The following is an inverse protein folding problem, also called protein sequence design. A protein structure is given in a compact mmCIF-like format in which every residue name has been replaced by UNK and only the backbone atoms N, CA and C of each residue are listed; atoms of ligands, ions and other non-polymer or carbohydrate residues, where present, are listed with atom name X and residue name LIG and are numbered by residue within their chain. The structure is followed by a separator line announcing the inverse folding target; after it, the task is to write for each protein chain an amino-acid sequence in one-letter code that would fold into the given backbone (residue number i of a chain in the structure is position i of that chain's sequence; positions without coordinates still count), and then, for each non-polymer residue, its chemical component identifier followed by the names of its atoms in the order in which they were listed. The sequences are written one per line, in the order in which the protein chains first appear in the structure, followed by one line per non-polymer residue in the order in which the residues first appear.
data_IF_131556788938
#
_entry.id   IF_131556788938
#
_cell.length_a   1.000
_cell.length_b   1.000
_cell.length_c   1.000
_cell.angle_alpha   90.00
_cell.angle_beta   90.00
_cell.angle_gamma   90.00
#
_symmetry.space_group_name_H-M   'P 1'
#
loop_
_entity.id
_entity.type
_entity.pdbx_description
1 polymer ?
#
# COMPACT_ATOMS: atom_id res chain seq x y z
N UNK A 1 -11.75 -14.11 -14.77
CA UNK A 1 -11.47 -14.28 -15.64
C UNK A 1 -9.90 -15.22 -16.08
N UNK A 2 -9.58 -16.37 -16.01
CA UNK A 2 -8.40 -16.44 -15.83
C UNK A 2 -7.46 -16.32 -17.22
N UNK A 3 -6.48 -15.18 -16.86
CA UNK A 3 -5.84 -14.45 -18.36
C UNK A 3 -3.70 -15.27 -18.30
N UNK A 4 -3.60 -16.67 -19.39
CA UNK A 4 -2.64 -17.18 -19.11
C UNK A 4 -1.49 -16.30 -19.14
N UNK A 5 -1.59 -14.78 -20.06
CA UNK A 5 -0.26 -14.56 -20.84
C UNK A 5 -0.11 -13.33 -19.23
N UNK A 6 -1.06 -13.05 -18.04
CA UNK A 6 -0.56 -11.78 -17.13
C UNK A 6 0.22 -13.16 -16.18
N UNK A 7 -0.22 -14.87 -16.19
CA UNK A 7 0.30 -15.29 -15.18
C UNK A 7 1.23 -15.91 -15.63
N UNK A 8 1.74 -16.24 -17.30
CA UNK A 8 2.87 -16.53 -17.41
C UNK A 8 4.13 -15.36 -17.09
N UNK A 9 3.82 -14.49 -17.20
CA UNK A 9 4.69 -13.09 -16.98
C UNK A 9 4.94 -13.37 -15.68
N UNK A 10 3.87 -13.61 -15.03
CA UNK A 10 4.11 -12.90 -13.32
C UNK A 10 5.42 -14.50 -12.95
N UNK A 11 5.42 -15.33 -13.57
CA UNK A 11 6.15 -16.47 -13.35
C UNK A 11 7.81 -16.05 -13.51
N UNK A 12 7.44 -15.81 -14.63
CA UNK A 12 8.95 -15.41 -15.83
C UNK A 12 9.29 -14.06 -14.29
N UNK A 13 8.42 -13.23 -13.60
CA UNK A 13 9.18 -11.96 -13.17
C UNK A 13 9.59 -12.70 -11.58
N UNK A 14 9.12 -13.77 -11.17
CA UNK A 14 9.48 -14.05 -9.70
C UNK A 14 10.42 -15.19 -9.92
N UNK A 15 11.03 -15.83 -11.14
CA UNK A 15 12.30 -16.05 -11.65
C UNK A 15 13.08 -15.11 -11.19
N UNK A 16 13.06 -14.25 -11.93
CA UNK A 16 14.12 -12.96 -12.12
C UNK A 16 14.54 -12.31 -10.46
N UNK A 17 13.02 -12.46 -9.68
CA UNK A 17 13.70 -11.79 -8.59
C UNK A 17 14.24 -12.44 -7.71
N UNK A 18 15.54 -11.75 -7.17
CA UNK A 18 16.68 -12.43 -6.32
C UNK A 18 16.22 -13.09 -5.56
N UNK A 19 17.14 -14.31 -4.70
CA UNK A 19 16.74 -15.40 -4.19
C UNK A 19 16.79 -15.01 -2.51
N UNK A 20 16.85 -13.80 -2.50
CA UNK A 20 16.98 -13.06 -1.18
C UNK A 20 15.85 -12.71 -0.52
N UNK A 21 14.98 -12.47 -1.52
CA UNK A 21 13.04 -12.59 -1.37
C UNK A 21 12.77 -13.78 -1.20
N UNK A 22 13.52 -14.58 -0.76
CA UNK A 22 12.93 -16.33 -0.15
C UNK A 22 12.51 -16.25 0.93
N UNK A 23 12.34 -15.35 1.78
CA UNK A 23 12.07 -15.92 3.30
C UNK A 23 10.59 -16.14 3.43
N UNK A 24 10.03 -17.14 4.75
CA UNK A 24 8.72 -17.23 4.98
C UNK A 24 7.78 -16.06 5.38
N UNK A 25 8.48 -14.50 5.85
CA UNK A 25 7.64 -13.19 5.18
C UNK A 25 6.92 -13.13 4.12
N UNK A 26 7.23 -13.82 3.14
CA UNK A 26 7.18 -13.33 1.47
C UNK A 26 5.86 -14.38 1.35
N UNK A 27 5.54 -14.97 2.05
CA UNK A 27 4.54 -15.96 1.11
C UNK A 27 3.34 -15.00 1.19
N UNK A 28 3.12 -14.65 2.41
CA UNK A 28 1.96 -13.51 2.05
C UNK A 28 1.83 -12.39 1.07
N UNK A 29 3.38 -12.11 0.95
CA UNK A 29 3.50 -11.14 -0.59
C UNK A 29 2.97 -11.95 -1.63
N UNK A 30 3.57 -12.87 -2.08
CA UNK A 30 3.37 -13.73 -2.98
C UNK A 30 1.62 -14.18 -3.55
N UNK A 31 1.02 -14.75 -2.48
CA UNK A 31 -0.31 -14.81 -2.22
C UNK A 31 -1.48 -13.67 -2.77
N UNK A 32 -1.03 -12.62 -2.27
CA UNK A 32 -1.61 -11.46 -2.75
C UNK A 32 -1.31 -10.59 -4.12
N UNK A 33 0.21 -10.97 -4.49
CA UNK A 33 0.72 -10.62 -5.34
C UNK A 33 -0.12 -11.38 -6.70
N UNK A 34 0.31 -12.75 -6.43
CA UNK A 34 -0.56 -13.57 -7.14
C UNK A 34 -2.46 -13.25 -7.46
N UNK A 35 -3.45 -13.45 -6.30
CA UNK A 35 -4.48 -12.83 -6.08
C UNK A 35 -4.61 -11.38 -7.13
N UNK A 36 -3.57 -10.41 -7.11
CA UNK A 36 -4.31 -8.61 -7.83
C UNK A 36 -3.10 -8.37 -9.29
N UNK A 37 -2.49 -10.02 -9.35
CA UNK A 37 -1.64 -9.74 -10.19
C UNK A 37 -2.09 -9.37 -12.03
N UNK A 38 -3.34 -9.93 -12.52
CA UNK A 38 -3.89 -9.62 -13.30
C UNK A 38 -4.34 -7.95 -13.71
N UNK A 39 -5.02 -7.83 -12.18
CA UNK A 39 -5.30 -6.31 -12.39
C UNK A 39 -4.90 -5.45 -12.48
N UNK A 40 -3.42 -5.46 -11.92
CA UNK A 40 -2.24 -4.82 -11.72
C UNK A 40 -1.71 -4.93 -13.09
N UNK A 41 -1.58 -5.70 -14.33
CA UNK A 41 -1.02 -6.06 -15.26
C UNK A 41 -1.94 -5.51 -16.65
N UNK A 42 -3.14 -5.85 -15.93
CA UNK A 42 -4.10 -5.43 -17.30
C UNK A 42 -3.98 -3.69 -17.11
N UNK A 43 -4.45 -3.33 -16.06
CA UNK A 43 -4.18 -1.89 -16.06
C UNK A 43 -2.97 -1.22 -16.58
N UNK A 44 -1.79 -1.72 -15.87
CA UNK A 44 -0.88 -1.10 -16.83
C UNK A 44 -0.47 -1.22 -17.81
N UNK A 45 -0.81 -2.55 -18.57
CA UNK A 45 -0.88 -3.07 -19.92
C UNK A 45 -1.70 -1.58 -20.82
N UNK A 46 -3.16 -2.10 -20.49
CA UNK A 46 -3.87 -0.83 -20.64
C UNK A 46 -2.86 0.73 -21.16
N UNK A 47 -2.32 1.12 -20.15
CA UNK A 47 -1.48 2.53 -20.03
C UNK A 47 -0.13 2.96 -21.09
N UNK A 48 0.54 1.36 -20.98
CA UNK A 48 1.82 1.39 -21.17
C UNK A 48 1.71 -0.01 -21.95
N UNK A 49 1.13 -0.98 -22.30
CA UNK A 49 1.83 -2.25 -23.02
C UNK A 49 2.37 -1.72 -24.45
N UNK A 50 1.84 -0.89 -25.45
CA UNK A 50 2.45 -0.81 -26.83
C UNK A 50 4.09 -0.15 -26.46
N UNK A 51 4.74 0.21 -25.23
CA UNK A 51 6.22 0.48 -24.73
C UNK A 51 6.86 -0.69 -25.39
N UNK A 52 7.72 -0.56 -25.45
CA UNK A 52 9.13 -1.78 -26.02
C UNK A 52 9.81 -2.06 -24.36
N UNK A 53 9.68 -1.11 -23.63
CA UNK A 53 10.22 -1.19 -22.58
C UNK A 53 8.92 -1.74 -21.49
N UNK A 54 7.90 -1.72 -21.60
CA UNK A 54 6.87 -2.14 -21.29
C UNK A 54 7.07 -3.28 -20.24
N UNK A 55 8.06 -4.40 -20.07
CA UNK A 55 8.69 -5.97 -19.34
C UNK A 55 9.49 -5.19 -18.37
N UNK A 56 10.72 -4.55 -18.87
CA UNK A 56 11.72 -3.75 -17.69
C UNK A 56 10.66 -3.18 -17.15
N UNK A 57 9.78 -2.16 -17.30
CA UNK A 57 9.16 -1.61 -15.83
C UNK A 57 7.91 -2.15 -14.96
N UNK A 58 7.47 -3.26 -15.75
CA UNK A 58 6.59 -4.27 -15.20
C UNK A 58 7.39 -5.16 -14.29
N UNK A 59 8.72 -5.83 -14.42
CA UNK A 59 9.75 -6.22 -13.58
C UNK A 59 9.87 -5.50 -12.44
N UNK A 60 10.13 -3.95 -12.59
CA UNK A 60 10.86 -3.22 -11.86
C UNK A 60 10.08 -2.68 -10.61
N UNK A 61 8.66 -2.74 -11.06
CA UNK A 61 7.18 -2.28 -10.29
C UNK A 61 6.73 -3.82 -9.63
N UNK A 62 7.23 -4.94 -9.52
CA UNK A 62 6.82 -6.31 -9.13
C UNK A 62 8.36 -6.03 -7.93
N UNK A 63 9.46 -5.77 -7.83
CA UNK A 63 10.87 -5.31 -7.50
C UNK A 63 10.02 -4.69 -6.69
N UNK A 64 10.15 -3.44 -6.80
CA UNK A 64 9.84 -2.41 -5.86
C UNK A 64 8.28 -2.89 -5.52
N UNK A 65 7.36 -3.42 -5.34
CA UNK A 65 6.17 -3.78 -4.15
C UNK A 65 7.05 -5.00 -3.34
N UNK A 66 7.82 -5.76 -3.71
CA UNK A 66 8.51 -6.61 -2.82
C UNK A 66 9.26 -6.13 -2.06
N UNK A 67 10.38 -5.35 -2.28
CA UNK A 67 10.92 -4.56 -1.32
C UNK A 67 10.19 -3.85 -0.61
N UNK A 68 9.56 -2.70 -0.84
CA UNK A 68 8.32 -2.01 0.43
C UNK A 68 7.82 -2.95 1.25
N UNK A 69 7.46 -3.91 0.83
CA UNK A 69 6.72 -5.03 1.31
C UNK A 69 7.90 -5.53 2.61
N UNK A 70 9.02 -6.02 2.45
CA UNK A 70 10.42 -6.60 3.18
C UNK A 70 10.54 -5.31 4.24
N UNK A 71 10.55 -4.06 3.76
CA UNK A 71 10.59 -2.93 4.54
C UNK A 71 9.51 -2.39 5.65
N UNK A 72 8.30 -2.94 5.24
CA UNK A 72 6.87 -2.38 6.39
C UNK A 72 6.97 -2.69 7.42
N UNK A 73 6.87 -2.16 8.20
CA UNK A 73 7.52 -2.64 9.92
C UNK A 73 5.93 -3.68 10.51
N UNK A 74 6.38 -4.48 11.69
CA UNK A 74 5.33 -5.12 11.90
C UNK A 74 4.62 -4.92 12.49
N UNK A 75 4.02 -3.64 13.28
CA UNK A 75 2.90 -2.55 13.17
C UNK A 75 1.82 -2.59 12.32
N UNK A 76 2.38 -2.03 11.21
CA UNK A 76 1.72 -1.91 9.56
C UNK A 76 1.16 -3.18 9.40
N UNK A 77 1.99 -4.39 9.12
CA UNK A 77 1.88 -5.82 8.91
C UNK A 77 0.78 -6.38 9.47
N UNK A 78 0.71 -6.40 11.08
CA UNK A 78 -0.49 -6.47 11.62
C UNK A 78 -1.31 -5.71 11.94
N UNK A 79 -1.87 -4.82 11.14
CA UNK A 79 -3.16 -3.66 10.64
C UNK A 79 -3.12 -4.12 9.39
N UNK A 80 -2.48 -4.51 8.64
CA UNK A 80 -2.84 -4.75 7.11
C UNK A 80 -3.67 -6.32 7.29
N UNK A 81 -3.04 -7.19 8.27
CA UNK A 81 -3.92 -8.87 8.35
C UNK A 81 -5.46 -8.09 8.97
N UNK A 82 -5.57 -7.38 9.92
CA UNK A 82 -6.65 -7.22 10.69
C UNK A 82 -7.93 -6.28 9.58
N UNK A 83 -7.27 -5.64 8.57
CA UNK A 83 -7.82 -4.93 7.53
C UNK A 83 -8.18 -6.00 6.96
N UNK A 84 -7.55 -6.89 6.24
CA UNK A 84 -7.99 -7.95 5.26
C UNK A 84 -9.15 -8.67 5.85
N UNK A 85 -8.52 -9.20 7.28
CA UNK A 85 -10.09 -9.91 8.14
C UNK A 85 -11.51 -9.05 8.17
N UNK A 86 -11.29 -7.48 8.10
CA UNK A 86 -12.54 -7.34 8.39
C UNK A 86 -12.55 -6.15 6.92
N UNK A 87 -12.45 -6.39 5.76
CA UNK A 87 -12.98 -5.76 4.78
C UNK A 87 -13.75 -4.77 4.84
N UNK A 88 -14.90 -4.31 5.54
CA UNK A 88 -15.50 -3.13 6.10
C UNK A 88 -14.88 -2.55 7.06
N UNK A 89 -13.86 -2.70 7.65
CA UNK A 89 -13.41 -1.80 8.57
C UNK A 89 -13.46 -0.31 8.87
N UNK A 90 -13.28 0.17 7.60
CA UNK A 90 -14.09 1.82 7.53
C UNK A 90 -15.29 2.23 7.42
N UNK A 91 -16.11 1.36 7.04
CA UNK A 91 -17.56 1.49 6.93
C UNK A 91 -18.24 1.91 8.92
N UNK A 92 -17.91 1.30 9.47
CA UNK A 92 -17.94 1.33 11.29
C UNK A 92 -18.10 2.80 11.84
N UNK A 93 -19.29 2.90 12.15
CA UNK A 93 -19.96 3.63 12.81
C UNK A 93 -18.84 4.52 13.75
N UNK A 94 -17.85 3.79 14.25
CA UNK A 94 -16.92 4.31 15.01
C UNK A 94 -15.58 5.16 14.85
N UNK A 95 -15.70 5.17 13.59
CA UNK A 95 -14.70 5.86 12.92
C UNK A 95 -15.60 7.67 12.92
N UNK A 96 -14.77 8.49 13.28
CA UNK A 96 -15.24 10.32 13.21
C UNK A 96 -13.56 10.86 12.87
N UNK A 97 -13.83 11.25 11.45
CA UNK A 97 -12.76 11.79 10.55
C UNK A 97 -12.98 13.33 11.07
N UNK A 98 -11.43 13.85 10.92
CA UNK A 98 -11.23 15.13 11.09
C UNK A 98 -9.97 15.81 9.97
N UNK A 99 -10.60 17.07 9.19
CA UNK A 99 -9.40 17.16 7.66
C UNK A 99 -8.89 18.67 8.91
N UNK A 100 -7.77 18.84 8.76
CA UNK A 100 -6.80 20.29 8.92
C UNK A 100 -5.67 20.74 8.56
N UNK A 101 -5.76 21.80 8.38
CA UNK A 101 -4.14 22.63 8.25
C UNK A 101 -3.57 22.39 9.58
N UNK A 102 -2.16 21.68 8.88
CA UNK A 102 -1.20 21.88 10.28
C UNK A 102 -0.77 22.63 11.13
N UNK A 103 -0.49 23.75 9.84
CA UNK A 103 -0.08 25.05 10.39
C UNK A 103 -1.17 26.33 11.06
N UNK A 104 -2.17 26.05 10.43
CA UNK A 104 -3.08 26.43 10.93
C UNK A 104 -3.80 26.50 12.54
N UNK A 105 -3.81 24.84 12.14
CA UNK A 105 -4.22 24.43 13.54
C UNK A 105 -2.99 24.04 14.74
N UNK A 106 -2.11 23.95 14.57
CA UNK A 106 -0.62 23.70 15.73
C UNK A 106 0.28 23.88 15.08
N UNK A 107 0.58 25.31 14.05
CA UNK A 107 1.91 25.49 13.45
C UNK A 107 2.89 24.56 12.66
N UNK A 108 3.08 23.19 13.58
CA UNK A 108 3.24 22.08 12.80
C UNK A 108 3.33 21.02 13.00
N UNK A 109 3.85 19.59 12.69
CA UNK A 109 3.67 18.16 13.05
C UNK A 109 4.07 18.34 14.75
N UNK A 110 4.81 18.52 15.14
CA UNK A 110 5.16 18.60 16.41
C UNK A 110 4.11 19.42 17.36
N UNK A 111 3.93 20.37 16.88
CA UNK A 111 2.63 21.04 17.89
C UNK A 111 1.14 19.99 17.35
N UNK A 112 0.94 19.47 16.22
CA UNK A 112 -0.28 18.60 16.09
C UNK A 112 -0.25 17.52 17.05
N UNK A 113 1.00 16.90 17.31
CA UNK A 113 1.63 16.09 18.47
C UNK A 113 0.92 16.41 19.67
N UNK A 114 0.90 17.69 20.04
CA UNK A 114 0.23 18.37 21.29
C UNK A 114 -0.83 18.49 21.61
N UNK A 115 -1.33 18.34 20.92
CA UNK A 115 -3.05 18.43 20.43
C UNK A 115 -3.84 17.23 20.73
N UNK A 116 -2.89 15.97 20.63
CA UNK A 116 -3.93 14.77 20.52
C UNK A 116 -5.06 14.45 21.34
N UNK A 117 -4.38 14.80 22.72
CA UNK A 117 -5.59 15.05 23.93
C UNK A 117 -6.69 15.26 23.43
N UNK A 118 -7.28 16.83 23.26
CA UNK A 118 -8.16 17.29 22.45
C UNK A 118 -8.93 16.37 21.53
N UNK A 119 -8.27 15.89 20.67
CA UNK A 119 -8.85 15.82 19.33
C UNK A 119 -9.40 13.91 20.03
N UNK A 120 -8.59 13.54 20.83
CA UNK A 120 -9.40 12.22 21.39
C UNK A 120 -10.16 12.21 22.45
N UNK A 121 -10.71 13.39 22.93
CA UNK A 121 -11.50 13.85 23.91
C UNK A 121 -12.48 14.30 22.97
N UNK A 122 -12.62 14.87 22.14
CA UNK A 122 -13.29 15.09 21.02
C UNK A 122 -13.87 13.78 20.39
N UNK A 123 -13.53 12.86 20.54
CA UNK A 123 -13.28 11.28 20.08
C UNK A 123 -13.49 11.14 18.35
N UNK A 124 -12.39 11.98 18.03
CA UNK A 124 -11.84 11.84 16.59
C UNK A 124 -10.77 10.57 16.49
N UNK A 125 -10.51 9.98 15.93
CA UNK A 125 -9.84 8.91 15.76
C UNK A 125 -8.92 8.60 13.70
N UNK A 126 -10.16 9.26 12.74
CA UNK A 126 -8.82 9.05 12.02
C UNK A 126 -8.84 10.94 11.60
N UNK A 127 -7.53 11.00 11.27
CA UNK A 127 -7.06 12.64 11.08
C UNK A 127 -7.06 12.84 9.52
N UNK A 128 -6.89 14.04 8.53
CA UNK A 128 -6.74 13.87 7.48
C UNK A 128 -6.05 15.26 7.41
N UNK A 129 -4.76 15.36 7.22
CA UNK A 129 -3.51 16.48 7.53
C UNK A 129 -3.88 17.07 6.08
N UNK A 130 -3.94 18.53 5.78
CA UNK A 130 -4.04 18.91 4.58
C UNK A 130 -2.03 19.04 4.26
N UNK A 131 -1.89 19.33 3.03
CA UNK A 131 -0.49 18.62 2.57
C UNK A 131 0.33 19.04 3.29
N UNK A 132 1.23 17.95 3.22
CA UNK A 132 2.25 18.28 4.40
C UNK A 132 4.09 17.89 3.48
N UNK A 133 4.00 17.81 1.80
CA UNK A 133 4.82 17.85 1.66
C UNK A 133 5.41 18.78 0.71
N UNK A 134 7.01 18.92 0.54
CA UNK A 134 7.44 20.16 -0.26
C UNK A 134 6.57 20.71 -1.46
N UNK A 135 6.33 22.17 -1.44
CA UNK A 135 5.26 22.62 -2.39
C UNK A 135 6.13 23.40 -3.34
#
# INVERSE_FOLDING_TARGET
MYEQASHAMLNEILMELKPEIGEHRLRHFYTRLGANFYAIHSLFHLLYGERPDFKAHMVNLVETLAVRYMERSPQLRKSDLARERDYNWFLSQKWVGMALYCDRFSDDLKGLRTKLPYLQDLGINLLHIMPILDC
#
